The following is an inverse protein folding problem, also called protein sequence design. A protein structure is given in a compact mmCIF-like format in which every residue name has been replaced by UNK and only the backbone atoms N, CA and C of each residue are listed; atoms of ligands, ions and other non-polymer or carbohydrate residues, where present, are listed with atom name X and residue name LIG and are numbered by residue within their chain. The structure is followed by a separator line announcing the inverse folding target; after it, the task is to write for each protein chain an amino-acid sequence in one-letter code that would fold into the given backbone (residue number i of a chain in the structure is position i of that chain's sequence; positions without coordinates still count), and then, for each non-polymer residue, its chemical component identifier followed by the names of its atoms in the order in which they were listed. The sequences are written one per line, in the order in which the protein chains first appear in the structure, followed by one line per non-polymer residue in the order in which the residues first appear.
data_IF_856888359739
#
_entry.id   IF_856888359739
#
_cell.length_a   1.000
_cell.length_b   1.000
_cell.length_c   1.000
_cell.angle_alpha   90.00
_cell.angle_beta   90.00
_cell.angle_gamma   90.00
#
_symmetry.space_group_name_H-M   'P 1'
#
loop_
_entity.id
_entity.type
_entity.pdbx_description
1 polymer ?
#
# COMPACT_ATOMS: atom_id res chain seq x y z
N UNK A 1 0.97 -8.14 32.89
CA UNK A 1 0.65 -6.84 32.17
C UNK A 1 -0.38 -7.16 31.36
N UNK A 2 -1.60 -7.11 32.00
CA UNK A 2 -2.90 -7.58 30.63
C UNK A 2 -2.42 -6.28 29.27
N UNK A 3 -2.67 -7.60 28.81
CA UNK A 3 -2.88 -7.22 27.12
C UNK A 3 -3.53 -6.16 26.65
N UNK A 4 -3.07 -5.46 26.27
CA UNK A 4 -3.95 -4.03 25.56
C UNK A 4 -5.35 -4.70 25.03
N UNK A 5 -6.48 -5.41 25.07
CA UNK A 5 -7.48 -6.09 24.10
C UNK A 5 -8.35 -5.04 23.76
N UNK A 6 -8.40 -3.74 24.39
CA UNK A 6 -9.85 -2.61 23.87
C UNK A 6 -9.05 -2.30 22.44
N UNK A 7 -8.26 -1.91 21.89
CA UNK A 7 -8.25 -1.88 20.62
C UNK A 7 -8.80 -3.33 19.20
N UNK A 8 -8.27 -4.11 19.87
CA UNK A 8 -8.54 -5.29 19.14
C UNK A 8 -10.11 -5.34 19.17
N UNK A 9 -10.67 -5.34 20.58
CA UNK A 9 -12.27 -5.65 20.91
C UNK A 9 -12.78 -4.29 19.91
N UNK A 10 -12.41 -3.53 20.18
CA UNK A 10 -12.90 -1.72 19.27
C UNK A 10 -13.20 -1.94 17.83
N UNK A 11 -11.81 -3.22 17.00
CA UNK A 11 -12.34 -2.65 16.16
C UNK A 11 -12.87 -4.07 15.55
N UNK A 12 -13.14 -5.38 16.26
CA UNK A 12 -13.83 -6.12 16.18
C UNK A 12 -15.18 -5.80 16.49
N UNK A 13 -15.99 -4.97 17.31
CA UNK A 13 -17.40 -3.71 17.70
C UNK A 13 -17.52 -3.16 16.18
N UNK A 14 -16.56 -2.52 15.66
CA UNK A 14 -16.48 -1.94 14.37
C UNK A 14 -16.69 -2.64 12.90
N UNK A 15 -16.42 -3.90 12.45
CA UNK A 15 -16.08 -4.67 11.35
C UNK A 15 -18.28 -5.52 12.04
N UNK A 16 -18.43 -5.41 13.06
CA UNK A 16 -19.82 -6.09 13.31
C UNK A 16 -20.94 -4.77 13.06
N UNK A 17 -20.29 -3.70 13.25
CA UNK A 17 -21.56 -2.47 12.86
C UNK A 17 -21.78 -1.89 14.19
N UNK A 18 -21.18 -2.21 15.47
CA UNK A 18 -21.28 -1.61 16.79
C UNK A 18 -20.23 -0.98 16.68
N UNK A 19 -20.78 0.28 16.10
CA UNK A 19 -19.89 1.70 16.60
C UNK A 19 -19.85 2.37 17.39
N UNK A 20 -20.72 1.79 18.63
CA UNK A 20 -21.13 2.89 19.56
C UNK A 20 -20.19 2.15 20.45
N UNK A 21 -20.28 0.83 20.73
CA UNK A 21 -19.76 0.00 21.56
C UNK A 21 -17.76 -0.13 20.95
N UNK A 22 -18.09 0.12 19.59
CA UNK A 22 -16.56 0.59 19.19
C UNK A 22 -15.64 1.67 19.94
N UNK A 23 -16.50 2.83 20.01
CA UNK A 23 -15.78 4.26 20.78
C UNK A 23 -15.04 3.82 21.88
N UNK A 24 -16.58 3.15 22.32
CA UNK A 24 -16.34 3.11 23.70
C UNK A 24 -15.24 2.16 24.36
N UNK A 25 -14.88 1.01 24.02
CA UNK A 25 -13.35 0.18 23.67
C UNK A 25 -12.35 0.97 22.92
N UNK A 26 -12.40 1.83 22.32
CA UNK A 26 -11.19 2.26 21.78
C UNK A 26 -10.60 3.66 23.11
N UNK A 27 -11.73 4.64 23.68
CA UNK A 27 -11.74 5.18 24.73
C UNK A 27 -11.07 4.70 25.80
N UNK A 28 -11.68 3.28 26.33
CA UNK A 28 -10.83 2.99 27.23
C UNK A 28 -9.80 2.41 27.28
N UNK A 29 -9.16 1.67 25.84
CA UNK A 29 -7.75 1.58 25.45
C UNK A 29 -6.66 2.79 25.50
N UNK A 30 -7.44 4.42 25.72
CA UNK A 30 -6.55 5.49 25.33
C UNK A 30 -6.28 5.76 26.73
N UNK A 31 -7.48 5.82 27.47
CA UNK A 31 -7.61 6.05 28.89
C UNK A 31 -6.01 5.17 29.49
N UNK A 32 -6.30 3.75 29.21
CA UNK A 32 -5.44 2.82 29.93
C UNK A 32 -3.57 3.09 29.55
N UNK A 33 -3.39 4.41 28.63
CA UNK A 33 -2.38 4.68 27.93
C UNK A 33 -2.49 3.75 26.62
N UNK A 34 -2.95 3.02 25.79
CA UNK A 34 -2.84 2.38 24.71
C UNK A 34 -3.25 3.34 23.77
N UNK A 35 -2.40 4.12 23.11
CA UNK A 35 -2.15 5.80 22.02
C UNK A 35 -3.20 5.44 20.92
N UNK A 36 -2.98 4.26 20.31
CA UNK A 36 -3.86 4.17 18.80
C UNK A 36 -5.22 4.00 19.51
N UNK A 37 -5.82 3.86 20.65
CA UNK A 37 -7.63 4.21 20.90
C UNK A 37 -7.85 5.79 20.60
N UNK A 38 -6.84 6.75 20.38
CA UNK A 38 -6.94 7.86 19.77
C UNK A 38 -6.98 7.94 18.66
N UNK A 39 -6.66 7.08 17.72
CA UNK A 39 -6.07 7.13 16.25
C UNK A 39 -7.18 6.61 16.05
N UNK A 40 -7.80 5.63 16.41
CA UNK A 40 -9.33 4.89 15.85
C UNK A 40 -10.50 5.59 15.95
N UNK A 41 -10.44 6.62 16.69
CA UNK A 41 -11.48 7.24 17.38
C UNK A 41 -11.42 8.69 16.22
N UNK A 42 -10.18 9.58 16.33
CA UNK A 42 -9.50 10.14 15.33
C UNK A 42 -10.88 9.71 13.57
N UNK A 43 -10.16 8.47 13.11
CA UNK A 43 -10.60 7.46 12.18
C UNK A 43 -11.93 7.56 12.07
N UNK A 44 -13.18 7.50 13.07
CA UNK A 44 -14.34 7.74 13.02
C UNK A 44 -15.01 9.29 12.89
N UNK A 45 -13.79 10.16 12.91
CA UNK A 45 -14.36 11.49 12.75
C UNK A 45 -14.06 11.92 11.49
N UNK A 46 -13.01 10.97 11.36
CA UNK A 46 -11.96 11.57 9.50
C UNK A 46 -13.40 10.88 8.83
N UNK A 47 -13.97 9.48 8.98
CA UNK A 47 -14.53 9.15 8.10
C UNK A 47 -16.33 9.65 8.04
N UNK A 48 -16.54 10.27 9.39
CA UNK A 48 -18.05 10.62 9.45
C UNK A 48 -18.62 9.00 9.84
N UNK A 49 -17.75 8.02 10.42
CA UNK A 49 -18.19 6.95 10.85
C UNK A 49 -19.55 6.83 12.13
N UNK A 50 -20.60 6.96 12.29
CA UNK A 50 -21.56 7.32 13.43
C UNK A 50 -21.53 8.33 14.53
N UNK A 51 -20.88 9.67 13.53
CA UNK A 51 -21.36 10.99 13.82
C UNK A 51 -20.71 11.40 12.66
N UNK A 52 -21.26 12.68 12.47
CA UNK A 52 -21.09 14.03 11.33
C UNK A 52 -19.61 13.69 11.13
N UNK A 53 -18.68 13.88 9.96
CA UNK A 53 -17.66 13.67 9.57
C UNK A 53 -17.01 15.24 10.19
N UNK A 54 -15.70 14.93 11.23
CA UNK A 54 -15.27 15.89 11.87
C UNK A 54 -13.66 15.94 11.61
N UNK A 55 -12.61 16.38 10.17
CA UNK A 55 -11.99 16.43 10.40
C UNK A 55 -11.22 17.07 11.42
N UNK A 56 -11.28 18.55 11.75
CA UNK A 56 -10.37 19.09 12.88
C UNK A 56 -10.29 18.43 13.69
N UNK A 57 -11.39 18.27 14.81
CA UNK A 57 -11.39 17.32 15.65
C UNK A 57 -10.43 15.43 15.79
N UNK A 58 -10.69 15.00 14.25
CA UNK A 58 -9.82 13.88 13.87
C UNK A 58 -8.33 14.21 14.17
N UNK A 59 -8.20 15.46 13.80
CA UNK A 59 -6.72 16.08 13.21
C UNK A 59 -5.96 16.10 14.97
N UNK A 60 -6.89 16.96 15.58
CA UNK A 60 -6.17 17.25 17.40
C UNK A 60 -6.33 15.65 17.50
N UNK A 61 -7.21 14.72 17.80
CA UNK A 61 -7.20 13.14 17.89
C UNK A 61 -6.03 12.60 18.04
N UNK A 62 -5.28 12.68 16.13
CA UNK A 62 -3.98 12.41 15.63
C UNK A 62 -2.83 12.45 16.65
N UNK A 63 -2.89 14.20 16.72
CA UNK A 63 -1.95 14.82 17.45
C UNK A 63 -1.73 14.06 18.92
N UNK A 64 -2.92 14.31 19.64
CA UNK A 64 -3.09 13.41 21.36
C UNK A 64 -2.42 11.97 21.36
N UNK A 65 -2.68 11.37 19.96
CA UNK A 65 -2.10 9.83 19.69
C UNK A 65 -0.54 10.07 19.49
N UNK A 66 -0.22 10.86 18.83
CA UNK A 66 1.11 10.61 17.96
C UNK A 66 2.01 11.32 19.23
N UNK A 67 1.87 12.16 20.02
CA UNK A 67 2.23 12.85 21.17
C UNK A 67 2.28 11.76 21.92
N UNK A 68 1.37 10.55 22.51
CA UNK A 68 1.60 9.46 23.14
C UNK A 68 2.21 8.11 22.60
N UNK A 69 3.02 8.26 21.00
CA UNK A 69 3.95 7.42 20.40
C UNK A 69 2.69 6.79 19.91
N UNK A 70 1.80 6.77 19.21
CA UNK A 70 1.19 6.08 18.14
C UNK A 70 2.13 6.08 17.02
N UNK A 71 2.34 4.76 16.55
CA UNK A 71 2.79 5.43 14.88
C UNK A 71 2.23 5.53 13.89
N UNK A 72 1.18 4.81 13.89
CA UNK A 72 0.23 5.12 13.03
C UNK A 72 -1.01 6.56 13.11
N UNK A 73 -0.62 7.29 14.26
CA UNK A 73 -1.24 8.44 14.47
C UNK A 73 -0.58 9.34 13.67
N UNK A 74 0.70 9.07 13.44
CA UNK A 74 2.19 9.71 13.50
C UNK A 74 1.80 10.31 12.40
N UNK A 75 1.78 8.95 11.32
CA UNK A 75 2.29 8.49 10.27
C UNK A 75 0.75 9.57 9.40
N UNK A 76 -0.54 9.27 9.89
CA UNK A 76 -1.99 9.93 9.47
C UNK A 76 -1.02 11.77 9.55
N UNK A 77 -1.18 11.96 10.73
CA UNK A 77 -0.72 13.53 10.70
C UNK A 77 -0.21 13.82 9.84
N UNK A 78 1.32 13.12 10.17
CA UNK A 78 2.52 13.44 9.16
C UNK A 78 1.62 13.88 7.32
N UNK A 79 1.06 12.81 6.98
CA UNK A 79 0.16 12.77 5.83
C UNK A 79 -0.79 14.11 5.99
N UNK A 80 -1.46 14.45 6.70
CA UNK A 80 -2.24 15.77 6.60
C UNK A 80 -1.17 16.71 6.56
N UNK A 81 0.25 17.18 7.52
CA UNK A 81 1.05 17.80 7.22
C UNK A 81 1.69 18.48 5.50
N UNK A 82 1.72 16.68 5.13
CA UNK A 82 2.12 16.67 3.68
C UNK A 82 1.00 17.10 2.48
N UNK A 83 0.08 17.21 2.89
CA UNK A 83 -1.25 17.26 2.36
C UNK A 83 -1.91 19.22 2.45
N UNK A 84 -1.45 19.12 3.31
CA UNK A 84 -2.30 20.95 4.01
C UNK A 84 -3.78 20.66 4.19
N UNK A 85 -4.22 19.61 4.08
CA UNK A 85 -5.26 19.18 4.65
C UNK A 85 -6.24 19.12 6.33
N UNK A 86 -6.56 20.26 6.12
CA UNK A 86 -7.00 20.89 8.12
C UNK A 86 -6.01 20.86 8.51
N UNK A 87 -4.93 21.56 8.17
CA UNK A 87 -3.62 21.98 8.23
C UNK A 87 -2.46 22.72 7.83
N UNK A 88 -1.85 23.65 8.60
CA UNK A 88 -1.53 24.64 7.45
C UNK A 88 0.10 22.97 6.60
N UNK A 89 0.15 23.22 5.51
CA UNK A 89 1.08 22.34 5.07
C UNK A 89 2.76 22.60 5.66
N UNK A 90 3.50 21.71 6.33
CA UNK A 90 4.74 21.89 6.58
C UNK A 90 5.87 20.17 6.40
N UNK A 91 6.24 20.32 5.00
CA UNK A 91 6.90 19.71 4.78
C UNK A 91 7.80 18.68 5.89
N UNK A 92 9.02 19.83 6.45
CA UNK A 92 9.19 19.16 7.31
C UNK A 92 8.87 18.85 8.69
N UNK A 93 7.73 19.04 9.18
CA UNK A 93 6.42 18.60 9.95
C UNK A 93 6.33 16.71 9.65
N UNK A 94 6.08 16.79 8.48
CA UNK A 94 5.10 15.82 7.90
C UNK A 94 6.54 14.91 8.03
N UNK A 95 7.51 15.04 7.29
CA UNK A 95 8.84 13.93 7.29
C UNK A 95 8.90 13.47 8.43
N UNK A 96 9.46 14.09 9.60
CA UNK A 96 9.44 14.18 11.10
C UNK A 96 8.83 13.08 11.91
N UNK A 97 7.43 13.21 11.45
CA UNK A 97 6.23 12.25 12.02
C UNK A 97 6.47 11.34 11.08
N UNK A 98 6.31 11.03 9.98
CA UNK A 98 6.19 9.95 8.95
C UNK A 98 7.44 9.05 9.24
N UNK A 99 8.90 9.16 9.08
CA UNK A 99 9.68 9.09 9.62
C UNK A 99 10.23 7.97 10.86
N UNK A 100 9.11 9.20 11.37
CA UNK A 100 9.07 8.29 12.91
C UNK A 100 8.06 7.43 13.13
N UNK A 101 7.08 6.88 12.59
CA UNK A 101 6.41 6.09 12.55
C UNK A 101 7.03 5.29 11.66
N UNK A 102 8.10 5.37 10.63
CA UNK A 102 8.35 4.35 10.06
C UNK A 102 9.81 3.49 11.04
N UNK A 103 10.26 4.30 11.50
CA UNK A 103 11.29 3.92 12.42
C UNK A 103 10.77 2.98 13.94
N UNK A 104 9.16 3.64 14.39
CA UNK A 104 8.73 2.39 15.06
C UNK A 104 7.97 1.41 14.51
N UNK A 105 8.09 1.07 13.61
CA UNK A 105 7.60 -0.29 12.53
C UNK A 105 6.34 -0.05 11.81
N UNK A 106 6.17 1.22 11.72
CA UNK A 106 4.55 1.08 11.12
C UNK A 106 4.75 0.73 9.33
N UNK A 107 4.50 0.00 8.83
CA UNK A 107 4.32 -0.66 7.21
C UNK A 107 3.89 0.81 6.30
N UNK A 108 3.32 1.73 6.94
CA UNK A 108 2.52 2.63 5.95
C UNK A 108 3.34 4.13 6.11
N UNK A 109 4.01 4.08 7.43
CA UNK A 109 5.18 5.09 7.92
C UNK A 109 5.71 4.75 6.74
N UNK A 110 6.51 3.38 7.08
CA UNK A 110 7.74 3.05 6.20
C UNK A 110 7.31 3.53 4.63
N UNK A 111 6.50 2.81 4.18
CA UNK A 111 6.37 3.02 2.58
C UNK A 111 6.61 4.74 2.54
N UNK A 112 5.82 5.23 3.00
CA UNK A 112 5.33 6.78 2.84
C UNK A 112 6.93 7.94 2.97
N UNK A 113 7.75 7.43 4.48
CA UNK A 113 8.83 7.68 4.23
C UNK A 113 9.83 7.46 3.05
N UNK A 114 9.53 6.32 2.47
CA UNK A 114 10.37 6.03 1.51
C UNK A 114 9.99 6.76 0.16
N UNK A 115 8.69 7.22 0.14
CA UNK A 115 8.24 8.29 -0.70
C UNK A 115 8.69 9.45 -0.56
N UNK A 116 8.99 9.98 0.75
CA UNK A 116 9.50 11.01 0.98
C UNK A 116 11.21 11.44 0.69
N UNK A 117 12.00 10.19 0.84
CA UNK A 117 13.25 10.07 0.24
C UNK A 117 13.53 10.04 -1.29
N UNK A 118 12.59 9.97 -2.17
CA UNK A 118 12.50 9.05 -3.39
C UNK A 118 12.22 10.78 -4.43
N UNK A 119 11.63 11.95 -3.43
CA UNK A 119 10.57 12.83 -3.77
C UNK A 119 11.50 13.58 -3.43
N UNK A 120 12.37 13.97 -2.55
CA UNK A 120 12.79 15.03 -1.76
C UNK A 120 11.94 16.07 -0.92
N UNK A 121 11.13 15.36 -0.53
CA UNK A 121 9.36 16.52 0.20
C UNK A 121 10.04 16.07 1.74
N UNK A 122 10.52 17.56 2.37
CA UNK A 122 10.65 17.43 3.74
C UNK A 122 12.07 17.08 4.32
N UNK A 123 12.82 16.42 3.20
CA UNK A 123 14.24 15.44 3.83
C UNK A 123 14.87 15.85 2.01
N UNK A 124 16.06 15.49 1.88
CA UNK A 124 16.76 15.51 0.26
C UNK A 124 16.47 14.54 0.26
N UNK A 125 16.81 14.22 -0.62
CA UNK A 125 16.38 13.33 -1.88
C UNK A 125 17.52 12.19 -1.90
N UNK A 126 17.50 11.21 -1.63
CA UNK A 126 17.92 9.66 -1.37
C UNK A 126 17.26 8.57 -1.83
N UNK A 127 17.89 7.95 -2.67
CA UNK A 127 17.29 6.81 -3.14
C UNK A 127 17.51 5.61 -2.65
N UNK A 128 18.82 5.60 -1.78
CA UNK A 128 18.96 4.62 -0.90
C UNK A 128 18.49 4.42 0.13
N UNK A 129 18.16 5.41 0.84
CA UNK A 129 17.24 5.61 2.06
C UNK A 129 16.02 4.93 1.25
N UNK A 130 15.29 5.63 0.50
CA UNK A 130 13.75 5.27 -0.16
C UNK A 130 13.47 3.29 -0.50
N UNK A 131 14.84 3.15 -0.66
CA UNK A 131 14.79 1.51 -1.03
C UNK A 131 14.72 0.78 0.31
N UNK A 132 15.42 1.70 1.40
CA UNK A 132 15.91 0.54 2.46
C UNK A 132 14.42 0.94 3.45
N UNK A 133 13.74 1.81 3.25
CA UNK A 133 12.32 2.04 3.85
C UNK A 133 11.38 1.04 3.17
N UNK A 134 11.28 1.17 1.65
CA UNK A 134 10.81 0.52 1.35
C UNK A 134 10.65 -0.99 1.37
N UNK A 135 11.79 -1.69 0.91
CA UNK A 135 11.94 -2.75 1.80
C UNK A 135 11.84 -3.59 3.33
N UNK A 136 11.53 -2.41 4.04
CA UNK A 136 10.89 -2.85 5.34
C UNK A 136 9.41 -2.86 5.45
N UNK A 137 9.03 -2.05 4.29
CA UNK A 137 8.20 -2.04 4.54
C UNK A 137 7.14 -3.61 3.53
N UNK A 138 7.42 -3.68 2.79
CA UNK A 138 7.80 -4.86 1.89
C UNK A 138 7.82 -6.16 2.32
N UNK A 139 8.74 -6.42 3.90
CA UNK A 139 9.08 -7.44 4.51
C UNK A 139 8.02 -7.53 5.72
N UNK A 140 6.88 -6.28 5.52
CA UNK A 140 5.72 -6.74 6.12
C UNK A 140 4.49 -7.02 5.15
N UNK A 141 4.84 -6.97 3.82
CA UNK A 141 3.46 -7.53 2.51
C UNK A 141 2.86 -6.34 2.57
N UNK A 142 3.34 -4.89 2.47
CA UNK A 142 3.09 -3.55 2.36
C UNK A 142 3.23 -3.86 -0.07
N UNK A 143 1.98 -3.52 -0.23
CA UNK A 143 1.71 -4.01 -1.46
C UNK A 143 2.26 -2.90 -2.36
N UNK A 144 1.49 -1.95 -2.07
CA UNK A 144 2.72 -0.37 -2.66
C UNK A 144 3.87 -0.68 -2.85
N UNK A 145 4.29 -0.85 -1.52
CA UNK A 145 5.95 -1.05 -1.20
C UNK A 145 6.52 -1.97 -2.45
N UNK A 146 5.98 -3.37 -2.29
CA UNK A 146 6.70 -4.24 -3.75
C UNK A 146 6.47 -3.64 -5.22
N UNK A 147 5.15 -3.11 -5.09
CA UNK A 147 5.27 -2.29 -6.80
C UNK A 147 6.65 -1.16 -6.92
N UNK A 148 6.54 -0.37 -5.69
CA UNK A 148 7.43 0.71 -6.24
C UNK A 148 9.19 -0.01 -5.58
N UNK A 149 9.09 -1.12 -5.32
CA UNK A 149 10.77 -1.38 -5.47
C UNK A 149 10.60 -2.31 -7.01
N UNK A 150 9.98 -2.87 -7.25
CA UNK A 150 9.41 -3.05 -8.59
C UNK A 150 9.82 -2.23 -9.91
N UNK A 151 9.56 -0.58 -9.54
CA UNK A 151 9.33 0.23 -10.27
C UNK A 151 11.04 0.84 -10.24
N UNK A 152 11.72 0.80 -9.47
CA UNK A 152 13.01 1.30 -9.03
C UNK A 152 14.16 0.26 -9.83
N UNK A 153 13.56 -0.79 -9.32
CA UNK A 153 14.14 -2.15 -10.38
C UNK A 153 14.57 -1.91 -11.80
N UNK A 154 13.18 -1.73 -11.92
CA UNK A 154 12.98 -0.76 -13.92
C UNK A 154 13.38 0.21 -14.35
N UNK A 155 13.38 0.79 -13.47
CA UNK A 155 13.85 2.90 -13.77
C UNK A 155 15.16 2.59 -13.33
N UNK A 156 16.14 2.27 -13.00
CA UNK A 156 17.87 2.40 -12.29
C UNK A 156 17.35 3.56 -11.24
N UNK A 157 16.15 3.30 -10.47
CA UNK A 157 15.98 4.47 -9.53
C UNK A 157 16.91 3.46 -8.43
N UNK A 158 18.28 4.39 -7.66
CA UNK A 158 19.02 3.69 -6.75
C UNK A 158 19.68 2.59 -6.78
N UNK A 159 20.22 1.97 -7.95
CA UNK A 159 21.13 0.96 -8.26
C UNK A 159 20.59 1.02 -10.18
N UNK A 160 21.64 0.18 -10.47
CA UNK A 160 21.26 -0.29 -12.57
C UNK A 160 20.02 -0.82 -12.25
N UNK A 161 19.72 -0.68 -13.57
CA UNK A 161 17.99 -1.72 -14.04
C UNK A 161 18.38 -3.20 -14.26
N UNK A 162 17.63 -3.45 -12.95
CA UNK A 162 17.32 -5.15 -13.13
C UNK A 162 15.98 -5.68 -13.36
N UNK A 163 15.78 -6.23 -14.52
CA UNK A 163 14.24 -6.39 -14.99
C UNK A 163 13.71 -7.94 -14.35
N UNK A 164 14.62 -8.60 -13.91
CA UNK A 164 14.89 -9.94 -13.72
C UNK A 164 14.28 -9.64 -12.16
N UNK A 165 15.03 -8.68 -11.33
CA UNK A 165 14.85 -8.18 -10.16
C UNK A 165 13.03 -7.69 -9.85
N UNK A 166 12.90 -6.75 -11.19
CA UNK A 166 11.61 -5.94 -11.03
C UNK A 166 10.62 -6.96 -11.38
N UNK A 167 10.33 -8.16 -12.23
CA UNK A 167 9.84 -9.08 -12.60
C UNK A 167 9.14 -9.77 -10.86
N UNK A 168 9.86 -10.20 -10.33
CA UNK A 168 10.09 -10.96 -9.20
C UNK A 168 9.14 -10.13 -7.98
N UNK A 169 9.39 -8.75 -7.96
CA UNK A 169 8.54 -8.45 -7.36
C UNK A 169 7.15 -8.07 -7.65
N UNK A 170 7.21 -7.82 -9.45
CA UNK A 170 5.42 -7.69 -9.56
C UNK A 170 4.96 -9.12 -9.49
N UNK A 171 5.63 -9.96 -9.43
CA UNK A 171 5.35 -11.31 -9.47
C UNK A 171 4.56 -11.60 -8.20
N UNK A 172 5.27 -11.37 -7.30
CA UNK A 172 4.63 -11.08 -5.56
C UNK A 172 3.32 -10.69 -5.64
N UNK A 173 2.93 -9.43 -6.23
CA UNK A 173 1.87 -8.52 -6.15
C UNK A 173 1.06 -8.91 -7.55
N UNK A 174 1.05 -9.37 -8.45
CA UNK A 174 0.62 -9.92 -9.25
C UNK A 174 -0.34 -11.27 -8.43
N UNK A 175 0.61 -11.96 -7.82
CA UNK A 175 -0.51 -13.47 -7.51
C UNK A 175 -0.83 -12.90 -6.52
N UNK A 176 -1.13 -12.15 -5.74
CA UNK A 176 -2.11 -11.31 -4.56
C UNK A 176 -3.54 -11.08 -5.88
N UNK A 177 -3.38 -10.91 -6.71
CA UNK A 177 -4.33 -10.17 -7.72
C UNK A 177 -4.32 -8.90 -7.62
N UNK A 178 -3.08 -8.08 -7.53
CA UNK A 178 -2.92 -6.39 -7.48
C UNK A 178 -2.76 -6.37 -9.01
N UNK A 179 -3.73 -5.37 -9.26
CA UNK A 179 -3.85 -4.97 -10.85
C UNK A 179 -2.28 -4.60 -11.35
N UNK A 180 -2.00 -3.21 -10.66
CA UNK A 180 -0.32 -2.85 -10.90
C UNK A 180 0.25 -4.05 -11.17
N UNK A 181 0.59 -4.97 -10.50
CA UNK A 181 1.08 -6.32 -10.43
C UNK A 181 1.14 -6.85 -11.83
N UNK A 182 0.01 -7.15 -11.75
CA UNK A 182 -0.77 -8.28 -13.21
C UNK A 182 -0.36 -7.27 -14.29
N UNK A 183 -0.22 -6.00 -14.44
CA UNK A 183 -0.43 -5.54 -15.57
C UNK A 183 1.17 -4.93 -15.82
N UNK A 184 2.10 -4.77 -14.81
CA UNK A 184 3.48 -4.92 -15.12
C UNK A 184 3.85 -6.32 -15.43
N UNK A 185 3.55 -7.73 -14.98
CA UNK A 185 3.54 -8.88 -15.23
C UNK A 185 3.06 -9.13 -17.02
N UNK A 186 2.16 -8.37 -17.46
CA UNK A 186 1.59 -8.41 -18.00
C UNK A 186 2.86 -7.80 -19.40
N UNK A 187 3.49 -6.59 -19.62
CA UNK A 187 4.30 -5.87 -19.57
C UNK A 187 5.82 -6.69 -19.57
N UNK A 188 6.09 -7.34 -18.90
CA UNK A 188 7.09 -8.31 -18.97
C UNK A 188 7.10 -9.20 -19.78
N UNK A 189 5.92 -9.88 -20.04
CA UNK A 189 5.71 -10.96 -20.71
C UNK A 189 5.54 -10.69 -22.02
N UNK A 190 4.55 -9.36 -22.85
CA UNK A 190 5.16 -8.50 -23.82
C UNK A 190 6.58 -8.43 -24.46
N UNK A 191 7.51 -7.94 -23.50
CA UNK A 191 8.74 -7.64 -24.04
C UNK A 191 9.46 -8.31 -24.13
N UNK A 192 9.45 -9.11 -23.31
CA UNK A 192 10.75 -10.28 -22.74
C UNK A 192 11.78 -9.28 -21.62
N UNK A 193 11.35 -9.17 -21.16
CA UNK A 193 11.85 -7.96 -19.75
C UNK A 193 11.94 -8.51 -18.21
N UNK A 194 13.20 -9.34 -18.21
CA UNK A 194 13.09 -9.99 -16.81
C UNK A 194 12.65 -11.36 -17.26
N UNK A 195 12.48 -11.78 -18.17
CA UNK A 195 11.53 -13.05 -18.72
C UNK A 195 11.41 -13.48 -19.87
N UNK A 196 11.59 -14.80 -20.20
CA UNK A 196 11.32 -14.58 -21.64
C UNK A 196 10.24 -14.21 -22.44
N UNK A 197 9.65 -13.57 -23.38
CA UNK A 197 8.26 -13.19 -23.80
C UNK A 197 7.67 -13.88 -24.35
N UNK A 198 6.39 -14.20 -23.96
CA UNK A 198 5.27 -14.81 -24.10
C UNK A 198 3.68 -14.08 -23.99
N UNK A 199 3.68 -14.14 -25.38
CA UNK A 199 2.13 -13.15 -25.78
C UNK A 199 1.27 -13.88 -25.47
N UNK A 200 0.82 -15.36 -25.46
CA UNK A 200 -0.34 -16.10 -24.68
C UNK A 200 -0.33 -15.35 -23.08
N UNK A 201 0.47 -15.64 -22.28
CA UNK A 201 0.69 -15.09 -21.03
C UNK A 201 0.75 -13.45 -20.69
N UNK A 202 0.97 -12.52 -21.47
CA UNK A 202 1.06 -11.70 -21.79
C UNK A 202 -0.38 -10.66 -21.66
N UNK A 203 -1.40 -11.69 -23.01
CA UNK A 203 -2.58 -10.98 -23.05
C UNK A 203 -3.41 -11.92 -21.56
N UNK A 204 -3.84 -13.41 -21.08
CA UNK A 204 -4.05 -13.10 -20.28
C UNK A 204 -3.96 -12.60 -18.41
N UNK A 205 -2.33 -11.98 -18.32
CA UNK A 205 -2.17 -11.16 -17.18
C UNK A 205 -3.12 -9.55 -17.20
N UNK A 206 -2.74 -9.35 -19.13
CA UNK A 206 -3.44 -8.20 -19.00
C UNK A 206 -5.04 -8.30 -18.97
N UNK A 207 -5.59 -9.35 -19.16
CA UNK A 207 -7.10 -9.85 -18.60
C UNK A 207 -7.05 -9.43 -17.88
N UNK A 208 -6.61 -9.91 -16.58
CA UNK A 208 -6.75 -9.90 -15.04
C UNK A 208 -6.82 -9.00 -14.52
N UNK A 209 -5.82 -7.79 -15.15
CA UNK A 209 -5.43 -6.88 -14.52
C UNK A 209 -6.64 -5.75 -15.22
N UNK A 210 -7.20 -5.86 -16.49
CA UNK A 210 -8.30 -5.00 -16.79
C UNK A 210 -9.79 -5.48 -15.95
N UNK A 211 -10.06 -6.81 -15.97
CA UNK A 211 -10.98 -7.23 -15.40
C UNK A 211 -10.85 -6.92 -13.26
N UNK A 212 -9.47 -6.19 -13.38
CA UNK A 212 -9.57 -5.46 -11.77
C UNK A 212 -9.94 -3.87 -12.20
N UNK A 213 -10.36 -3.31 -13.05
CA UNK A 213 -10.29 -2.10 -13.38
C UNK A 213 -9.09 -1.18 -13.56
N UNK A 214 -8.13 -1.90 -14.09
CA UNK A 214 -6.97 -0.87 -14.99
C UNK A 214 -7.16 -0.68 -16.19
N UNK A 215 -7.53 0.31 -16.65
CA UNK A 215 -7.79 0.76 -17.83
C UNK A 215 -6.93 0.57 -18.97
N UNK A 216 -5.55 1.14 -18.71
CA UNK A 216 -4.51 0.62 -19.05
C UNK A 216 -3.96 -0.57 -19.73
N UNK A 217 -5.12 -1.62 -18.30
CA UNK A 217 -4.57 -3.00 -18.61
C UNK A 217 -5.33 -3.39 -20.07
N UNK A 218 -7.03 -3.03 -20.05
CA UNK A 218 -7.49 -3.05 -21.37
C UNK A 218 -6.85 -2.76 -22.74
N UNK A 219 -5.88 -1.48 -22.86
CA UNK A 219 -5.47 -1.25 -23.91
C UNK A 219 -4.46 -2.72 -24.38
N UNK A 220 -3.87 -2.60 -23.42
CA UNK A 220 -2.36 -3.55 -23.46
C UNK A 220 -3.22 -4.85 -24.47
N UNK A 221 -4.51 -5.40 -23.44
CA UNK A 221 -5.02 -6.84 -23.88
C UNK A 221 -5.27 -6.83 -25.53
N UNK A 222 -5.89 -5.14 -25.44
CA UNK A 222 -6.58 -5.47 -26.83
C UNK A 222 -5.19 -5.07 -28.12
N UNK A 223 -4.05 -4.37 -27.68
CA UNK A 223 -3.26 -4.75 -28.42
C UNK A 223 -2.38 -5.47 -28.89
N UNK A 224 -2.32 -6.71 -27.89
CA UNK A 224 -1.79 -7.80 -27.75
C UNK A 224 -2.40 -9.08 -28.88
N UNK A 225 -4.02 -9.07 -28.12
CA UNK A 225 -4.93 -9.63 -29.48
C UNK A 225 -5.17 -9.87 -30.21
N UNK A 226 -4.44 -8.21 -31.21
CA UNK A 226 -4.50 -8.13 -32.47
C UNK A 226 -2.90 -8.44 -33.12
N UNK A 227 -1.77 -9.47 -32.59
CA UNK A 227 -1.18 -10.31 -32.78
C UNK A 227 -1.30 -11.41 -32.49
N UNK A 228 -2.49 -12.36 -31.95
CA UNK A 228 -2.12 -13.61 -31.72
C UNK A 228 -3.66 -14.35 -32.67
N UNK A 229 -3.61 -15.51 -32.78
CA UNK A 229 -4.81 -16.15 -33.78
C UNK A 229 -5.52 -16.95 -32.43
N UNK A 230 -6.66 -16.68 -33.19
CA UNK A 230 -7.78 -17.17 -31.96
C UNK A 230 -7.72 -17.79 -31.20
N UNK A 231 -7.05 -19.35 -31.63
CA UNK A 231 -6.47 -20.59 -30.34
C UNK A 231 -5.46 -19.86 -28.92
N UNK A 232 -4.76 -19.08 -29.49
CA UNK A 232 -3.98 -18.69 -28.15
C UNK A 232 -4.48 -17.62 -27.63
N UNK A 233 -5.70 -17.00 -28.35
CA UNK A 233 -6.89 -16.01 -27.28
C UNK A 233 -7.42 -16.60 -26.43
N UNK A 234 -7.80 -17.91 -27.04
CA UNK A 234 -8.84 -18.95 -26.08
C UNK A 234 -7.85 -19.47 -24.73
N UNK A 235 -6.76 -20.03 -25.15
CA UNK A 235 -5.17 -20.60 -24.09
C UNK A 235 -5.60 -19.77 -23.03
N UNK A 236 -5.34 -18.19 -23.75
CA UNK A 236 -5.03 -17.12 -22.88
C UNK A 236 -6.05 -16.51 -21.91
N UNK A 237 -7.46 -16.53 -22.62
CA UNK A 237 -8.75 -16.50 -21.67
C UNK A 237 -9.36 -17.50 -20.71
N UNK A 238 -8.52 -19.13 -20.96
CA UNK A 238 -9.18 -20.20 -20.14
C UNK A 238 -7.62 -19.99 -18.59
N UNK A 239 -6.70 -19.87 -19.06
CA UNK A 239 -5.45 -19.85 -17.96
C UNK A 239 -6.27 -18.38 -17.28
N UNK A 240 -6.46 -17.10 -17.58
CA UNK A 240 -6.90 -16.05 -16.86
C UNK A 240 -8.58 -16.63 -16.10
N UNK A 241 -8.97 -17.57 -16.58
CA UNK A 241 -10.70 -18.23 -15.97
C UNK A 241 -10.21 -19.26 -14.70
N UNK A 242 -9.03 -19.68 -15.03
CA UNK A 242 -8.73 -20.90 -14.10
C UNK A 242 -8.05 -19.77 -12.56
N UNK A 243 -6.98 -18.95 -13.26
CA UNK A 243 -6.48 -18.31 -12.22
C UNK A 243 -7.00 -17.76 -11.12
N UNK A 244 -6.18 -17.71 -9.52
CA UNK A 244 -6.42 -17.63 -8.42
C UNK A 244 -5.60 -16.89 -7.95
N UNK A 245 -6.00 -15.95 -6.88
CA UNK A 245 -5.37 -14.88 -5.85
C UNK A 245 -4.37 -16.03 -5.23
N UNK A 246 -3.51 -15.51 -4.62
CA UNK A 246 -2.46 -16.34 -3.73
C UNK A 246 -2.10 -15.13 -2.76
N UNK A 247 -2.36 -15.03 -1.62
CA UNK A 247 -1.42 -13.91 -0.51
C UNK A 247 0.03 -13.82 -0.55
N UNK A 248 0.19 -12.75 -0.36
CA UNK A 248 1.64 -12.27 -0.53
C UNK A 248 2.71 -13.39 0.21
N UNK A 249 2.22 -13.96 1.56
CA UNK A 249 2.93 -14.62 2.19
C UNK A 249 3.12 -16.02 1.80
N UNK A 250 2.50 -16.83 0.76
CA UNK A 250 2.32 -17.48 0.38
C UNK A 250 3.63 -17.56 -0.87
N UNK A 251 2.90 -16.50 -1.59
CA UNK A 251 3.97 -16.40 -2.62
C UNK A 251 5.07 -16.80 -2.77
N UNK A 252 5.92 -16.62 -1.44
CA UNK A 252 7.59 -16.85 -1.64
C UNK A 252 7.99 -18.47 -1.44
N UNK A 253 7.26 -19.19 -1.69
CA UNK A 253 7.59 -20.74 -1.48
C UNK A 253 7.33 -21.20 -3.00
#
# INVERSE_FOLDING_TARGET
MPAFSGVAEGIGKLESGDVAGSVKEFQTAFEAGDADGAFYIGRLFELGLGTDRDPMRATELYAAAAAQGSAKAQNRLGMLYLSGEGVLQDYSKASDLICKAADAGDANGQFNCGLLYSDGKGVSQDWAKALVYWNRAAGQHHVAAINYLGQAAQKAQGGPADPGKAFGYFQKTASAGNPLGLFEIAKSYEQGSGIAADPVKAYAYANLAAARGLTEAATLRDRIAATLVAADIAEAQAMARDWKPVPIENASK
#
